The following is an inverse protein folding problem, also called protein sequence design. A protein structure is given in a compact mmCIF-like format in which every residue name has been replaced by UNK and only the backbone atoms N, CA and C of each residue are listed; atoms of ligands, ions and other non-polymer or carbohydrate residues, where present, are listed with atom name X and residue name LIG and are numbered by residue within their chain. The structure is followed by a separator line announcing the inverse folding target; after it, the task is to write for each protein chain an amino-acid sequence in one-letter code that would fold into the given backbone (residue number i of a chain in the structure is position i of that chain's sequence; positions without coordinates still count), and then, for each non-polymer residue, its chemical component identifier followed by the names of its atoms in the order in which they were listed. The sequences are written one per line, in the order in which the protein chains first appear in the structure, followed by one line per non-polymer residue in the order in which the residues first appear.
data_IF_179465485407
#
_entry.id   IF_179465485407
#
_cell.length_a   1.000
_cell.length_b   1.000
_cell.length_c   1.000
_cell.angle_alpha   90.00
_cell.angle_beta   90.00
_cell.angle_gamma   90.00
#
_symmetry.space_group_name_H-M   'P 1'
#
loop_
_entity.id
_entity.type
_entity.pdbx_description
1 polymer ?
#
# COMPACT_ATOMS: atom_id res chain seq x y z
N UNK A 1 11.24 0.07 -6.67
CA UNK A 1 10.77 -0.27 -5.14
C UNK A 1 9.03 1.09 -5.58
N UNK A 2 8.14 0.79 -4.90
CA UNK A 2 6.68 1.10 -5.66
C UNK A 2 6.73 2.27 -3.83
N UNK A 3 6.26 3.60 -4.21
CA UNK A 3 5.46 4.66 -3.82
C UNK A 3 4.39 4.07 -3.58
N UNK A 4 4.08 4.41 -2.07
CA UNK A 4 2.83 3.70 -1.56
C UNK A 4 1.84 5.22 -2.26
N UNK A 5 1.93 6.37 -3.12
CA UNK A 5 1.26 6.71 -3.82
C UNK A 5 0.92 6.47 -5.20
N UNK A 6 2.20 6.22 -5.54
CA UNK A 6 1.97 5.13 -6.82
C UNK A 6 1.35 4.24 -6.89
N UNK A 7 1.49 3.37 -6.03
CA UNK A 7 0.28 2.02 -5.91
C UNK A 7 -0.95 2.58 -5.63
N UNK A 8 -1.63 2.98 -5.31
CA UNK A 8 -2.42 3.87 -4.77
C UNK A 8 -3.14 4.74 -5.84
N UNK A 9 -2.53 5.36 -6.78
CA UNK A 9 -3.10 5.90 -8.38
C UNK A 9 -3.03 4.31 -9.11
N UNK A 10 -2.52 3.67 -9.47
CA UNK A 10 -2.45 2.58 -10.06
C UNK A 10 -3.47 1.85 -9.85
N UNK A 11 -3.90 1.51 -8.39
CA UNK A 11 -5.41 0.70 -7.92
C UNK A 11 -6.43 1.60 -7.70
N UNK A 12 -6.40 2.99 -7.99
CA UNK A 12 -7.80 3.51 -8.33
C UNK A 12 -7.92 3.83 -6.36
N UNK A 13 -6.95 3.63 -5.56
CA UNK A 13 -7.52 3.83 -3.96
C UNK A 13 -6.63 4.71 -3.74
N UNK A 14 -7.44 5.31 -2.75
CA UNK A 14 -6.42 5.99 -1.55
C UNK A 14 -5.52 5.62 -0.66
N UNK A 15 -4.13 6.45 -0.68
CA UNK A 15 -3.35 5.76 0.13
C UNK A 15 -3.59 5.52 1.86
N UNK A 16 -5.30 5.89 2.37
CA UNK A 16 -5.46 5.43 3.66
C UNK A 16 -5.97 4.22 3.34
N UNK A 17 -6.38 4.15 1.96
CA UNK A 17 -7.21 2.21 2.34
C UNK A 17 -5.78 1.19 2.19
N UNK A 18 -5.14 1.45 1.39
CA UNK A 18 -3.52 0.84 1.27
C UNK A 18 -3.59 0.47 2.53
N UNK A 19 -2.94 1.79 3.83
CA UNK A 19 -2.50 1.49 4.83
C UNK A 19 -3.27 0.83 5.77
N UNK A 20 -4.98 0.95 5.58
CA UNK A 20 -5.83 0.39 6.17
C UNK A 20 -5.86 -1.23 5.91
N UNK A 21 -5.50 -1.64 4.72
CA UNK A 21 -5.50 -3.21 4.25
C UNK A 21 -3.95 -4.08 4.25
N UNK A 22 -2.93 -2.42 5.30
CA UNK A 22 -1.86 -3.29 5.26
C UNK A 22 -1.99 -3.63 6.85
N UNK A 23 -2.30 -3.00 7.27
CA UNK A 23 -3.05 -3.20 9.20
C UNK A 23 -3.93 -4.08 9.86
N UNK A 24 -5.02 -4.64 8.53
CA UNK A 24 -6.12 -5.48 8.63
C UNK A 24 -5.25 -6.88 7.85
N UNK A 25 -4.27 -7.25 7.31
CA UNK A 25 -3.36 -8.21 6.40
C UNK A 25 -3.77 -8.34 5.51
N UNK A 26 -4.88 -8.01 4.50
CA UNK A 26 -5.38 -8.18 3.15
C UNK A 26 -4.62 -8.01 2.13
N UNK A 27 -3.81 -7.13 2.68
CA UNK A 27 -2.24 -6.73 1.32
C UNK A 27 -1.74 -6.79 2.14
N UNK A 28 -0.61 -7.25 2.77
CA UNK A 28 0.90 -6.76 3.15
C UNK A 28 2.04 -6.18 2.27
N UNK A 29 2.02 -5.04 2.89
CA UNK A 29 2.88 -4.20 1.93
C UNK A 29 4.23 -5.04 2.17
N UNK A 30 4.78 -4.92 0.95
CA UNK A 30 6.26 -5.66 1.27
C UNK A 30 7.81 -4.60 1.86
N UNK A 31 7.43 -4.38 2.57
CA UNK A 31 8.32 -3.36 3.39
C UNK A 31 9.78 -4.49 3.20
N UNK A 32 10.86 -3.64 1.94
CA UNK A 32 11.81 -3.75 2.12
C UNK A 32 12.28 -3.06 2.94
N UNK A 33 12.52 -3.96 3.89
CA UNK A 33 13.95 -3.40 5.03
C UNK A 33 15.30 -3.38 4.49
N UNK A 34 15.11 -2.22 4.02
CA UNK A 34 16.61 -1.90 3.26
C UNK A 34 17.16 -0.97 4.72
#
# INVERSE_FOLDING_TARGET
MFKPHEFAKKIGVSVKTLQRWDVEGKLPAKRTLS
#
